data_IF_951646154231
#
_entry.id   IF_951646154231
#
_cell.length_a   1.000
_cell.length_b   1.000
_cell.length_c   1.000
_cell.angle_alpha   90.00
_cell.angle_beta   90.00
_cell.angle_gamma   90.00
#
_symmetry.space_group_name_H-M   'P 1'
#
loop_
_entity.id
_entity.type
_entity.pdbx_description
1 polymer ?
#
# COMPACT_ATOMS: atom_id res chain seq x y z
N UNK A 1 11.10 -9.07 0.74
CA UNK A 1 12.83 -8.86 1.73
C UNK A 1 12.26 -8.22 2.68
N UNK A 2 12.75 -8.92 3.83
CA UNK A 2 12.24 -9.18 5.32
C UNK A 2 13.45 -7.70 5.66
N UNK A 3 12.57 -6.76 6.39
CA UNK A 3 13.90 -5.85 7.09
C UNK A 3 14.34 -5.75 8.45
N UNK A 4 14.28 -6.95 8.55
CA UNK A 4 14.51 -7.20 9.30
C UNK A 4 16.36 -7.63 9.57
N UNK A 5 16.93 -8.31 8.46
CA UNK A 5 18.32 -8.68 8.49
C UNK A 5 19.00 -7.23 7.83
N UNK A 6 18.52 -5.98 7.41
CA UNK A 6 19.53 -5.18 6.83
C UNK A 6 19.87 -4.17 7.46
N UNK A 7 20.04 -3.69 9.07
CA UNK A 7 20.26 -2.46 9.29
C UNK A 7 19.89 -1.49 9.14
N UNK A 8 18.29 -1.42 9.12
CA UNK A 8 17.62 -0.54 8.81
C UNK A 8 16.52 0.14 10.23
N UNK A 9 16.19 1.25 9.80
CA UNK A 9 15.80 2.11 10.88
C UNK A 9 13.94 1.44 11.03
N UNK A 10 13.69 0.77 12.00
CA UNK A 10 12.18 0.26 12.10
C UNK A 10 11.35 1.30 13.14
N UNK A 11 10.17 1.40 12.48
CA UNK A 11 8.89 2.39 13.04
C UNK A 11 8.07 1.69 13.33
N UNK A 12 7.75 1.62 14.39
CA UNK A 12 6.16 0.88 14.29
C UNK A 12 5.18 2.20 14.34
N UNK A 13 4.16 1.62 13.59
CA UNK A 13 2.70 2.18 13.53
C UNK A 13 1.85 2.03 14.75
N UNK A 14 1.76 2.75 15.39
CA UNK A 14 0.16 3.09 16.54
C UNK A 14 -0.49 4.35 15.85
N UNK A 15 -0.92 4.11 14.62
CA UNK A 15 -2.06 4.68 14.74
C UNK A 15 -3.47 4.53 15.38
N UNK A 16 -3.34 4.96 16.43
CA UNK A 16 -4.73 4.70 17.12
C UNK A 16 -5.79 4.92 16.47
N UNK A 17 -6.53 4.67 15.96
CA UNK A 17 -7.75 4.88 15.27
C UNK A 17 -8.28 3.52 14.49
N UNK A 18 -9.35 2.95 15.02
CA UNK A 18 -10.49 2.09 13.88
C UNK A 18 -10.00 0.87 12.80
N UNK A 19 -9.03 0.39 13.38
CA UNK A 19 -8.85 -0.96 12.63
C UNK A 19 -9.64 -1.63 13.87
N UNK A 20 -10.80 -2.47 12.95
CA UNK A 20 -11.19 -3.66 14.30
C UNK A 20 -10.08 -4.71 14.71
N UNK A 21 -9.00 -4.47 14.55
CA UNK A 21 -7.95 -4.91 15.80
C UNK A 21 -6.48 -4.23 15.41
N UNK A 22 -6.09 -4.00 16.52
CA UNK A 22 -4.63 -3.25 16.83
C UNK A 22 -3.63 -3.77 15.48
N UNK A 23 -3.74 -3.89 14.79
CA UNK A 23 -2.71 -4.47 13.92
C UNK A 23 -1.37 -3.03 13.36
N UNK A 24 -0.43 -3.87 14.38
CA UNK A 24 1.02 -2.59 13.82
C UNK A 24 0.80 -3.05 12.77
N UNK A 25 1.33 -2.25 11.86
CA UNK A 25 2.41 -1.95 10.42
C UNK A 25 3.71 -1.51 10.94
N UNK A 26 4.37 -2.12 10.39
CA UNK A 26 6.42 -1.91 10.22
C UNK A 26 5.93 -0.97 9.05
N UNK A 27 6.95 0.37 9.73
CA UNK A 27 7.12 1.16 8.52
C UNK A 27 8.83 0.95 8.55
N UNK A 28 9.55 0.09 7.63
CA UNK A 28 10.89 0.43 7.62
C UNK A 28 11.74 1.62 6.23
N UNK A 29 12.54 1.93 7.07
CA UNK A 29 13.29 2.85 6.04
C UNK A 29 14.37 2.69 5.94
N UNK A 30 15.24 2.64 4.58
CA UNK A 30 16.38 2.28 3.97
C UNK A 30 17.08 3.62 3.39
N UNK A 31 18.11 4.35 4.31
CA UNK A 31 18.54 5.65 3.33
C UNK A 31 16.44 6.47 3.53
N UNK A 32 16.93 6.99 1.94
CA UNK A 32 15.63 8.10 1.70
C UNK A 32 14.75 7.28 1.34
N UNK A 33 14.38 5.92 1.54
CA UNK A 33 13.39 5.26 0.88
C UNK A 33 12.50 4.82 2.05
N UNK A 34 11.44 4.81 1.85
CA UNK A 34 10.26 4.41 3.02
C UNK A 34 9.68 3.83 2.47
N UNK A 35 8.81 2.39 3.23
CA UNK A 35 8.51 0.85 2.48
C UNK A 35 7.08 0.58 3.48
N UNK A 36 6.31 0.15 3.07
CA UNK A 36 5.30 -0.37 4.30
C UNK A 36 4.98 -2.18 3.69
N UNK A 37 5.41 -2.99 4.33
CA UNK A 37 5.20 -4.35 4.56
C UNK A 37 3.47 -4.79 5.22
N UNK A 38 2.60 -4.66 4.51
CA UNK A 38 0.96 -4.97 4.92
C UNK A 38 0.94 -6.42 4.42
N UNK A 39 1.91 -7.49 3.95
CA UNK A 39 1.41 -8.64 3.21
C UNK A 39 0.90 -9.52 3.89
N UNK A 40 -0.12 -9.92 3.51
CA UNK A 40 -0.73 -11.25 4.67
C UNK A 40 -1.37 -11.31 5.52
N UNK A 41 -2.13 -10.47 5.96
CA UNK A 41 -2.44 -9.97 7.36
C UNK A 41 -3.95 -10.01 7.41
N UNK A 42 -4.39 -10.45 6.06
CA UNK A 42 -6.11 -10.74 5.97
C UNK A 42 -6.67 -9.08 5.90
N UNK A 43 -6.15 -8.28 5.32
CA UNK A 43 -6.80 -6.89 5.46
C UNK A 43 -8.08 -7.02 4.65
N UNK A 44 -9.20 -6.35 4.94
CA UNK A 44 -10.22 -6.44 4.15
C UNK A 44 -10.31 -4.73 3.30
N UNK A 45 -9.96 -4.03 4.46
CA UNK A 45 -9.95 -2.75 4.13
C UNK A 45 -8.50 -1.84 4.07
N UNK A 46 -8.05 -1.18 3.79
CA UNK A 46 -6.59 -0.51 3.18
C UNK A 46 -6.65 0.41 4.38
N UNK A 47 -5.24 0.21 5.29
CA UNK A 47 -5.68 1.44 6.17
C UNK A 47 -4.85 2.96 5.83
N UNK A 48 -6.19 3.83 5.24
CA UNK A 48 -6.07 5.06 5.17
C UNK A 48 -5.11 6.02 5.87
N UNK A 49 -5.14 5.47 7.24
CA UNK A 49 -4.64 6.68 8.24
C UNK A 49 -3.09 6.75 8.02
N UNK A 50 -2.34 6.27 7.06
CA UNK A 50 -0.84 6.36 6.80
C UNK A 50 -0.50 7.06 6.28
N UNK A 51 -1.80 7.68 5.39
CA UNK A 51 -1.43 8.76 4.89
C UNK A 51 -0.90 9.85 5.72
N UNK A 52 -1.74 10.03 6.97
CA UNK A 52 -1.25 11.06 7.28
C UNK A 52 0.32 11.30 7.85
N UNK A 53 0.86 10.29 8.37
CA UNK A 53 2.09 9.79 8.61
C UNK A 53 3.22 9.56 8.00
N UNK A 54 2.81 8.90 6.49
CA UNK A 54 4.20 8.75 5.38
C UNK A 54 3.34 8.93 4.20
N UNK A 55 3.44 10.25 3.60
CA UNK A 55 3.03 10.70 2.38
C UNK A 55 4.27 9.99 1.69
N UNK A 56 5.49 10.12 2.38
CA UNK A 56 6.66 9.75 1.37
C UNK A 56 7.05 8.02 1.39
N UNK A 57 6.18 7.37 1.49
CA UNK A 57 5.92 5.97 0.94
C UNK A 57 6.38 5.52 -0.65
N UNK A 58 7.40 4.76 -0.71
CA UNK A 58 8.15 4.82 -2.14
C UNK A 58 7.50 3.52 -2.65
N UNK A 59 7.33 2.46 -1.40
CA UNK A 59 7.07 0.84 -1.88
C UNK A 59 5.86 0.47 -0.71
N UNK A 60 4.84 -0.05 -1.57
CA UNK A 60 4.03 -0.30 -0.60
C UNK A 60 3.10 -2.09 -0.83
N UNK A 61 3.55 -2.75 -0.05
CA UNK A 61 3.09 -4.65 -0.22
C UNK A 61 2.16 -4.45 0.62
N UNK A 62 0.72 -4.88 -0.29
CA UNK A 62 -0.38 -5.52 0.09
C UNK A 62 -0.62 -6.98 -0.31
N UNK A 63 0.26 -7.58 -0.96
CA UNK A 63 0.30 -8.81 -1.63
C UNK A 63 -0.64 -10.04 -0.08
N UNK A 64 -1.64 -10.84 -0.71
CA UNK A 64 -2.40 -11.86 -0.10
C UNK A 64 -3.16 -11.27 1.25
N UNK A 65 -3.97 -10.33 0.82
CA UNK A 65 -4.98 -9.50 1.33
C UNK A 65 -6.35 -10.28 0.99
N UNK A 66 -7.34 -9.31 1.54
CA UNK A 66 -8.51 -9.26 1.65
C UNK A 66 -9.33 -8.29 0.95
N UNK A 67 -8.13 -6.86 0.53
CA UNK A 67 -9.01 -5.86 -0.27
C UNK A 67 -9.88 -6.15 -1.04
N UNK A 68 -11.23 -5.52 -1.16
CA UNK A 68 -12.18 -5.51 -2.08
C UNK A 68 -12.34 -4.09 -3.39
N UNK A 69 -11.38 -3.25 -2.93
CA UNK A 69 -11.21 -1.72 -2.99
C UNK A 69 -9.98 -1.04 -2.54
N UNK A 70 -9.33 -0.39 -3.55
CA UNK A 70 -8.18 0.71 -2.67
C UNK A 70 -9.27 2.18 -2.93
N UNK A 71 -8.55 2.62 -1.96
CA UNK A 71 -9.55 4.54 -1.17
C UNK A 71 -9.27 5.00 -2.87
N UNK A 72 -10.13 6.03 -3.06
CA UNK A 72 -9.77 6.89 -4.03
C UNK A 72 -8.65 7.98 -4.15
N UNK A 73 -8.74 8.02 -2.56
CA UNK A 73 -7.55 9.22 -2.22
C UNK A 73 -6.14 8.53 -2.27
N UNK A 74 -5.99 6.89 -2.67
CA UNK A 74 -4.64 6.72 -2.25
C UNK A 74 -3.37 7.17 -3.15
N UNK A 75 -3.70 8.00 -4.39
CA UNK A 75 -2.27 7.84 -5.04
C UNK A 75 -2.44 9.99 -5.11
N UNK A 76 -3.72 10.46 -4.38
CA UNK A 76 -3.43 11.84 -4.15
C UNK A 76 -2.12 11.99 -2.75
N UNK A 77 -2.46 11.02 -1.77
CA UNK A 77 -2.05 10.91 -0.86
C UNK A 77 -0.85 10.26 -0.48
N UNK A 78 -0.13 9.45 -1.42
CA UNK A 78 0.97 8.82 -1.34
C UNK A 78 2.00 9.40 -2.69
N UNK A 79 1.91 10.74 -3.38
CA UNK A 79 2.57 11.26 -4.51
C UNK A 79 3.67 11.12 -4.88
N UNK A 80 4.87 10.06 -3.79
CA UNK A 80 5.97 9.27 -4.77
C UNK A 80 6.29 8.38 -4.06
N UNK A 81 5.02 7.23 -4.60
CA UNK A 81 5.10 5.92 -5.07
C UNK A 81 5.27 5.50 -5.88
N UNK A 82 6.27 4.40 -6.07
CA UNK A 82 7.10 3.91 -6.51
C UNK A 82 6.37 2.43 -7.29
N UNK A 83 6.15 1.75 -6.48
CA UNK A 83 6.11 0.18 -6.10
C UNK A 83 4.46 -0.05 -5.45
N UNK A 84 3.27 -0.61 -6.14
CA UNK A 84 2.51 -1.06 -5.20
C UNK A 84 2.15 -2.60 -5.69
N UNK A 85 2.72 -3.14 -4.71
CA UNK A 85 2.07 -4.60 -4.49
C UNK A 85 0.69 -4.98 -4.33
N UNK A 86 -0.22 -5.10 -5.03
CA UNK A 86 -1.81 -5.83 -4.69
C UNK A 86 -2.28 -7.30 -4.71
N UNK A 87 -0.72 -8.07 -5.26
CA UNK A 87 -1.12 -9.62 -5.64
C UNK A 87 -2.69 -10.38 -4.86
N UNK A 88 -3.01 -10.89 -5.51
CA UNK A 88 -3.23 -12.19 -4.51
C UNK A 88 -4.64 -11.66 -3.30
N UNK A 89 -5.56 -10.39 -3.95
CA UNK A 89 -6.40 -9.61 -3.18
C UNK A 89 -8.12 -9.74 -3.79
N UNK A 90 -9.04 -8.95 -3.35
CA UNK A 90 -10.31 -9.08 -4.01
C UNK A 90 -10.53 -7.97 -4.87
N UNK A 91 -10.24 -7.57 -5.48
CA UNK A 91 -10.36 -5.99 -5.96
C UNK A 91 -10.98 -6.11 -7.42
N UNK A 92 -12.24 -5.56 -7.44
CA UNK A 92 -13.32 -5.76 -8.79
C UNK A 92 -12.65 -4.37 -9.64
N UNK A 93 -12.44 -3.11 -9.03
CA UNK A 93 -11.84 -2.02 -9.46
C UNK A 93 -10.69 -1.58 -9.14
N UNK A 94 -10.04 -0.78 -9.52
CA UNK A 94 -8.87 -0.01 -10.08
C UNK A 94 -9.29 1.48 -9.32
N UNK A 95 -8.36 2.51 -8.81
CA UNK A 95 -8.87 3.56 -8.48
C UNK A 95 -8.44 4.63 -9.94
N UNK A 96 -9.56 5.11 -10.16
CA UNK A 96 -8.96 6.31 -11.35
C UNK A 96 -7.99 7.08 -11.21
N UNK A 97 -7.29 7.55 -10.24
CA UNK A 97 -6.97 8.92 -9.26
C UNK A 97 -5.25 8.42 -9.79
N UNK A 98 -5.28 6.49 -10.19
CA UNK A 98 -3.82 6.34 -10.39
C UNK A 98 -3.34 7.24 -12.14
N UNK A 99 -4.43 8.03 -12.89
CA UNK A 99 -4.07 8.66 -14.02
C UNK A 99 -3.12 9.65 -13.79
N UNK A 100 -3.39 10.18 -11.94
CA UNK A 100 -2.52 11.53 -12.13
C UNK A 100 -1.20 11.06 -11.05
N UNK A 101 -0.53 9.91 -11.25
CA UNK A 101 0.54 9.51 -10.44
C UNK A 101 1.52 9.18 -11.38
N UNK A 102 2.40 10.62 -11.39
CA UNK A 102 3.63 10.61 -12.33
C UNK A 102 4.93 9.94 -11.60
N UNK A 103 4.74 9.02 -10.75
CA UNK A 103 5.70 8.13 -9.91
C UNK A 103 5.28 7.16 -9.74
N UNK A 104 4.70 6.81 -10.27
CA UNK A 104 4.32 4.88 -10.03
C UNK A 104 5.07 4.12 -11.32
N UNK A 105 5.88 3.24 -10.87
CA UNK A 105 6.87 2.61 -11.46
C UNK A 105 6.58 1.16 -11.80
N UNK A 106 5.72 0.78 -10.72
CA UNK A 106 5.61 -1.05 -11.13
C UNK A 106 4.31 -1.14 -10.33
N UNK A 107 3.41 -1.59 -10.82
CA UNK A 107 1.86 -2.25 -10.79
C UNK A 107 1.44 -3.10 -10.90
N UNK A 108 1.41 -4.07 -9.65
CA UNK A 108 1.28 -5.92 -9.17
C UNK A 108 0.26 -6.06 -9.28
N UNK A 109 -0.87 -6.83 -10.27
CA UNK A 109 -2.38 -6.77 -9.91
C UNK A 109 -2.97 -7.85 -9.81
N UNK A 110 -2.16 -9.19 -10.02
CA UNK A 110 -1.91 -10.40 -10.48
C UNK A 110 -2.77 -11.30 -9.33
N UNK A 111 -3.93 -11.98 -9.76
CA UNK A 111 -4.45 -12.71 -8.80
C UNK A 111 -5.84 -11.87 -7.91
N UNK A 112 -6.26 -10.51 -8.67
CA UNK A 112 -7.45 -9.80 -8.03
C UNK A 112 -8.62 -10.47 -9.35
N UNK A 113 -9.61 -9.48 -9.09
CA UNK A 113 -10.94 -9.86 -9.92
C UNK A 113 -11.39 -8.98 -10.29
N UNK A 114 -10.42 -8.20 -10.60
CA UNK A 114 -10.39 -6.85 -11.76
C UNK A 114 -10.63 -7.12 -13.27
N UNK A 115 -12.19 -6.80 -13.87
CA UNK A 115 -13.03 -7.03 -14.78
C UNK A 115 -12.10 -6.24 -15.76
N UNK A 116 -11.60 -4.80 -15.70
CA UNK A 116 -11.31 -3.56 -16.59
C UNK A 116 -10.54 -2.77 -15.81
N UNK A 117 -9.43 -2.28 -16.50
CA UNK A 117 -8.58 -1.61 -15.81
C UNK A 117 -9.24 -0.24 -16.46
N UNK A 118 -8.77 0.79 -15.29
CA UNK A 118 -9.00 2.58 -15.99
C UNK A 118 -8.26 2.33 -17.32
N UNK A 119 -9.07 3.04 -17.87
CA UNK A 119 -8.46 3.57 -19.68
C UNK A 119 -6.75 4.56 -19.23
N UNK A 120 -6.71 4.93 -18.09
CA UNK A 120 -5.91 6.19 -17.94
C UNK A 120 -4.56 5.49 -17.12
N UNK A 121 -4.28 4.20 -17.31
CA UNK A 121 -3.40 3.40 -17.22
C UNK A 121 -2.61 3.08 -18.36
#
# INVERSE_FOLDING_TARGET
MDCVNSGNSFSEITCETNISVAQKFEVCSTGDEQYLDCGKKELKVFPEDIYQCYAYLKFVYLEGNLLENLPDNLFPSLPVLKWLDVRNNKLTQFPKTVAYHDNLQVLLLQGNRIQRLPLEL
#
